data_IF_828763544037
#
_entry.id   IF_828763544037
#
_cell.length_a   1.000
_cell.length_b   1.000
_cell.length_c   1.000
_cell.angle_alpha   90.00
_cell.angle_beta   90.00
_cell.angle_gamma   90.00
#
_symmetry.space_group_name_H-M   'P 1'
#
loop_
_entity.id
_entity.type
_entity.pdbx_description
1 polymer ?
#
# COMPACT_ATOMS: atom_id res chain seq x y z
N UNK A 1 -7.79 -21.98 -9.53
CA UNK A 1 -6.54 -21.35 -9.31
C UNK A 1 -6.80 -20.25 -8.56
N UNK A 2 -5.84 -19.92 -7.27
CA UNK A 2 -5.76 -18.89 -6.75
C UNK A 2 -5.16 -17.40 -6.96
N UNK A 3 -5.55 -16.49 -6.85
CA UNK A 3 -5.13 -15.37 -7.39
C UNK A 3 -3.62 -15.33 -7.41
N UNK A 4 -2.76 -15.88 -6.24
CA UNK A 4 -1.25 -15.71 -6.41
C UNK A 4 -1.20 -16.34 -7.98
N UNK A 5 -1.56 -17.53 -7.74
CA UNK A 5 -1.00 -18.63 -9.09
C UNK A 5 -1.35 -17.92 -10.73
N UNK A 6 -2.67 -16.66 -11.02
CA UNK A 6 -2.53 -16.07 -11.38
C UNK A 6 -1.41 -14.80 -11.91
N UNK A 7 -1.10 -14.21 -11.20
CA UNK A 7 -0.22 -13.19 -11.14
C UNK A 7 1.14 -13.83 -11.38
N UNK A 8 1.49 -14.88 -10.30
CA UNK A 8 2.93 -15.33 -10.74
C UNK A 8 2.96 -15.96 -12.00
N UNK A 9 2.49 -16.64 -12.27
CA UNK A 9 2.00 -17.49 -14.14
C UNK A 9 2.02 -15.32 -14.88
N UNK A 10 1.37 -14.57 -14.69
CA UNK A 10 1.58 -13.32 -15.51
C UNK A 10 2.82 -12.92 -15.74
N UNK A 11 2.87 -12.39 -14.34
CA UNK A 11 4.87 -12.23 -14.32
C UNK A 11 5.69 -12.82 -15.15
N UNK A 12 5.94 -13.93 -14.76
CA UNK A 12 6.74 -15.08 -15.07
C UNK A 12 6.98 -14.80 -16.61
N UNK A 13 5.95 -14.46 -17.53
CA UNK A 13 5.59 -14.70 -18.82
C UNK A 13 5.96 -13.34 -19.36
N UNK A 14 6.05 -12.59 -18.30
CA UNK A 14 7.02 -10.94 -18.55
C UNK A 14 8.34 -11.12 -18.20
N UNK A 15 9.11 -12.41 -17.95
CA UNK A 15 10.03 -12.17 -17.70
C UNK A 15 10.64 -11.99 -16.57
N UNK A 16 10.02 -12.23 -15.33
CA UNK A 16 10.36 -11.98 -14.11
C UNK A 16 10.64 -13.50 -13.29
N UNK A 17 11.93 -13.47 -13.03
CA UNK A 17 12.41 -14.96 -12.67
C UNK A 17 12.13 -15.17 -11.20
N UNK A 18 12.47 -14.45 -10.37
CA UNK A 18 11.99 -14.81 -9.15
C UNK A 18 10.82 -13.98 -8.43
N UNK A 19 10.04 -14.99 -8.02
CA UNK A 19 9.13 -14.25 -7.21
C UNK A 19 8.75 -14.07 -5.47
N UNK A 20 8.52 -13.82 -4.59
CA UNK A 20 8.43 -13.23 -3.35
C UNK A 20 7.21 -12.80 -2.95
N UNK A 21 6.43 -13.35 -2.28
CA UNK A 21 5.17 -13.07 -1.42
C UNK A 21 5.50 -12.77 0.30
N UNK A 22 5.96 -11.15 0.41
CA UNK A 22 5.76 -11.14 1.82
C UNK A 22 5.32 -10.41 2.49
N UNK A 23 5.04 -10.33 4.05
CA UNK A 23 3.61 -9.35 4.71
C UNK A 23 5.21 -8.83 5.11
N UNK A 24 5.60 -7.68 5.05
CA UNK A 24 6.37 -6.93 5.87
C UNK A 24 5.74 -6.21 7.22
N UNK A 25 4.53 -6.33 7.54
CA UNK A 25 4.05 -6.08 8.84
C UNK A 25 4.98 -7.06 10.09
N UNK A 26 4.86 -8.07 9.03
CA UNK A 26 4.91 -8.99 9.81
C UNK A 26 7.15 -9.81 10.07
N UNK A 27 7.63 -10.20 11.12
CA UNK A 27 8.96 -10.91 11.09
C UNK A 27 8.89 -12.09 10.78
N UNK A 28 9.90 -11.94 8.95
CA UNK A 28 9.87 -13.63 8.50
C UNK A 28 11.31 -14.12 8.40
N UNK A 29 11.72 -14.18 9.54
CA UNK A 29 13.46 -14.86 9.89
C UNK A 29 13.65 -15.45 8.52
N UNK A 30 13.09 -16.62 8.97
CA UNK A 30 13.02 -17.98 7.84
C UNK A 30 13.05 -17.63 6.32
N UNK A 31 11.91 -16.78 6.24
CA UNK A 31 11.79 -16.21 4.45
C UNK A 31 13.37 -15.54 4.70
N UNK A 32 13.36 -14.20 4.71
CA UNK A 32 14.91 -13.34 4.79
C UNK A 32 15.77 -14.53 4.57
N UNK A 33 16.47 -15.27 5.61
CA UNK A 33 17.36 -16.16 5.95
C UNK A 33 17.44 -16.94 4.63
N UNK A 34 16.18 -18.08 4.07
CA UNK A 34 16.66 -18.94 3.49
C UNK A 34 16.20 -19.20 1.57
N UNK A 35 15.29 -17.76 1.79
CA UNK A 35 15.09 -17.50 0.81
C UNK A 35 15.39 -16.20 -0.20
N UNK A 36 14.98 -15.00 0.37
CA UNK A 36 15.69 -13.73 0.40
C UNK A 36 16.94 -13.35 -0.26
N UNK A 37 17.77 -13.57 0.64
CA UNK A 37 19.58 -13.21 0.77
C UNK A 37 19.50 -14.69 -0.26
N UNK A 38 19.61 -15.78 -0.27
CA UNK A 38 20.30 -16.74 -1.23
C UNK A 38 19.61 -16.06 -2.85
N UNK A 39 18.82 -16.07 -3.09
CA UNK A 39 18.03 -15.49 -4.25
C UNK A 39 18.39 -14.13 -4.54
N UNK A 40 19.13 -12.82 -3.97
CA UNK A 40 20.07 -11.92 -4.08
C UNK A 40 21.64 -12.88 -4.32
N UNK A 41 21.51 -13.23 -3.78
CA UNK A 41 23.36 -13.93 -3.83
C UNK A 41 23.34 -14.13 -5.13
N UNK A 42 22.75 -15.33 -5.16
CA UNK A 42 22.72 -16.29 -6.54
C UNK A 42 22.77 -15.16 -7.69
N UNK A 43 21.17 -14.64 -7.67
CA UNK A 43 20.83 -13.37 -9.02
C UNK A 43 22.72 -12.96 -9.04
N UNK A 44 22.61 -11.88 -7.94
CA UNK A 44 24.21 -11.04 -8.47
C UNK A 44 25.30 -11.93 -9.09
N UNK A 45 25.63 -12.77 -8.82
CA UNK A 45 26.69 -13.84 -8.37
C UNK A 45 26.87 -14.31 -10.02
N UNK A 46 25.57 -14.72 -10.91
CA UNK A 46 25.09 -14.84 -12.13
C UNK A 46 25.50 -14.21 -13.03
N UNK A 47 25.97 -12.83 -12.50
CA UNK A 47 26.79 -11.86 -13.87
C UNK A 47 28.45 -11.88 -13.30
N UNK A 48 29.20 -11.98 -14.49
CA UNK A 48 30.39 -11.74 -14.67
C UNK A 48 30.96 -10.31 -13.77
N UNK A 49 31.58 -10.53 -12.86
CA UNK A 49 31.91 -8.94 -12.55
C UNK A 49 33.49 -8.71 -12.76
N UNK A 50 33.31 -7.52 -13.14
CA UNK A 50 34.90 -6.75 -13.27
C UNK A 50 35.51 -6.80 -12.17
N UNK A 51 36.78 -7.30 -11.94
CA UNK A 51 37.71 -7.24 -11.16
C UNK A 51 37.38 -7.25 -9.57
N UNK A 52 37.00 -8.14 -8.79
CA UNK A 52 37.23 -8.19 -7.17
C UNK A 52 37.44 -9.35 -6.62
N UNK A 53 38.90 -9.62 -6.00
CA UNK A 53 39.79 -10.41 -5.19
C UNK A 53 38.96 -10.17 -3.34
N UNK A 54 38.64 -11.15 -3.20
CA UNK A 54 38.67 -11.37 -1.59
C UNK A 54 37.37 -10.44 -1.27
N UNK A 55 36.72 -9.66 -1.58
CA UNK A 55 35.55 -8.67 -0.36
C UNK A 55 33.93 -8.71 -1.22
N UNK A 56 33.67 -9.70 -0.98
CA UNK A 56 32.23 -10.21 -1.27
C UNK A 56 31.22 -9.07 -1.40
N UNK A 57 31.10 -8.25 -1.89
CA UNK A 57 30.20 -6.87 -1.45
C UNK A 57 29.25 -6.94 -1.77
N UNK A 58 27.93 -6.96 -1.49
CA UNK A 58 26.41 -6.85 -1.95
C UNK A 58 25.30 -5.63 -2.22
N UNK A 59 25.72 -4.94 -3.50
CA UNK A 59 24.82 -3.80 -3.07
C UNK A 59 23.41 -3.79 -3.95
N UNK A 60 22.23 -3.94 -3.38
CA UNK A 60 20.73 -3.90 -3.67
C UNK A 60 20.31 -2.62 -3.34
N UNK A 61 19.51 -1.96 -4.73
CA UNK A 61 18.52 -1.12 -4.37
C UNK A 61 17.13 -1.20 -4.45
N UNK A 62 16.35 -0.83 -3.62
CA UNK A 62 14.43 -1.03 -3.56
C UNK A 62 14.40 -0.19 -3.86
N UNK A 63 13.18 -0.32 -5.57
CA UNK A 63 12.54 0.43 -6.31
C UNK A 63 11.06 -0.27 -5.57
N UNK A 64 10.56 1.01 -6.57
CA UNK A 64 9.09 0.86 -6.36
C UNK A 64 7.83 2.25 -6.38
N UNK A 65 6.87 2.26 -6.17
CA UNK A 65 6.09 3.34 -5.93
C UNK A 65 5.63 3.81 -4.51
N UNK A 66 5.20 4.91 -4.38
CA UNK A 66 4.89 5.39 -2.87
C UNK A 66 4.36 3.73 -2.28
N UNK A 67 4.54 4.29 -0.74
CA UNK A 67 3.74 3.21 0.19
C UNK A 67 3.69 1.37 -0.27
N UNK A 68 4.29 1.51 -1.10
CA UNK A 68 4.65 -0.02 -1.33
C UNK A 68 5.03 -1.09 0.14
N UNK A 69 5.55 -0.52 1.02
CA UNK A 69 6.77 -0.91 1.91
C UNK A 69 7.60 -1.17 1.87
N UNK A 70 8.67 -0.32 0.34
CA UNK A 70 10.31 -0.78 0.52
C UNK A 70 11.03 -0.38 1.78
N UNK A 71 10.40 0.72 2.63
CA UNK A 71 11.42 0.76 3.85
C UNK A 71 10.66 0.20 4.91
N UNK A 72 9.79 -0.31 4.93
CA UNK A 72 9.38 -1.47 5.80
C UNK A 72 10.40 -3.00 5.51
N UNK A 73 10.59 -3.33 4.15
CA UNK A 73 11.22 -4.13 4.16
C UNK A 73 12.71 -4.28 4.31
N UNK A 74 13.34 -3.17 4.61
CA UNK A 74 14.56 -2.62 4.64
C UNK A 74 14.73 -2.65 6.26
N UNK A 75 13.89 -2.60 6.73
CA UNK A 75 13.92 -1.91 8.42
C UNK A 75 13.69 -3.69 9.06
N UNK A 76 13.16 -4.79 8.19
CA UNK A 76 12.61 -5.84 8.52
C UNK A 76 14.02 -7.14 8.41
N UNK A 77 14.49 -6.70 7.12
CA UNK A 77 15.30 -7.43 6.74
C UNK A 77 16.69 -7.08 7.64
N UNK A 78 17.04 -5.90 8.05
CA UNK A 78 18.18 -4.89 9.22
C UNK A 78 17.86 -5.48 10.39
N UNK A 79 16.70 -5.43 10.99
CA UNK A 79 16.47 -5.79 12.77
C UNK A 79 16.38 -7.87 12.28
N UNK A 80 16.15 -8.44 11.10
CA UNK A 80 16.31 -10.07 11.25
C UNK A 80 17.81 -10.40 11.08
N UNK A 81 18.26 -9.55 10.32
CA UNK A 81 19.73 -10.05 9.65
C UNK A 81 21.05 -9.71 10.93
N UNK A 82 20.55 -8.37 10.92
CA UNK A 82 22.11 -7.82 12.39
C UNK A 82 21.15 -6.56 14.02
N UNK A 83 20.14 -7.67 13.97
CA UNK A 83 19.24 -7.02 15.23
C UNK A 83 19.31 -5.47 15.69
N UNK A 84 19.31 -4.62 14.06
CA UNK A 84 19.12 -3.30 14.76
C UNK A 84 18.01 -2.47 14.56
N UNK A 85 17.67 -1.66 15.14
CA UNK A 85 16.63 -0.60 14.57
C UNK A 85 16.61 -0.04 13.58
N UNK A 86 15.70 0.90 13.70
CA UNK A 86 14.71 1.29 12.47
C UNK A 86 15.62 2.15 11.94
N UNK A 87 16.49 2.51 10.29
CA UNK A 87 17.27 2.97 9.56
C UNK A 87 17.05 3.31 8.48
N UNK A 88 15.30 3.49 8.49
CA UNK A 88 14.80 4.33 7.01
C UNK A 88 13.18 4.93 7.73
N UNK A 89 12.71 5.66 7.35
CA UNK A 89 11.80 6.03 7.91
C UNK A 89 10.29 5.29 7.38
N UNK A 90 9.20 5.48 8.16
CA UNK A 90 8.28 4.58 7.73
C UNK A 90 6.85 5.26 8.24
N UNK A 91 5.82 5.84 7.37
CA UNK A 91 4.48 6.14 7.39
C UNK A 91 3.74 5.85 6.71
N UNK A 92 2.52 6.27 6.32
CA UNK A 92 1.43 6.37 5.83
C UNK A 92 1.01 7.07 4.87
N UNK A 93 2.11 8.25 4.63
CA UNK A 93 1.54 9.55 3.56
C UNK A 93 2.60 9.39 2.76
N UNK A 94 2.34 9.40 1.20
CA UNK A 94 3.31 9.50 0.21
C UNK A 94 4.43 10.22 0.42
N UNK A 95 5.61 10.38 -0.12
CA UNK A 95 6.67 11.27 0.05
C UNK A 95 7.76 11.08 1.30
N UNK A 96 7.49 10.45 1.87
CA UNK A 96 8.18 10.71 3.56
C UNK A 96 9.62 10.24 3.01
N UNK A 97 9.97 9.26 1.93
CA UNK A 97 11.22 8.97 1.55
C UNK A 97 11.32 10.22 0.23
N UNK A 98 12.12 11.11 0.93
CA UNK A 98 12.53 12.47 -0.33
C UNK A 98 13.93 12.18 -0.97
N UNK A 99 14.58 11.42 -0.55
CA UNK A 99 16.07 11.70 -1.23
C UNK A 99 16.56 9.75 -1.10
N UNK A 100 17.49 9.48 -2.10
CA UNK A 100 17.93 8.28 -1.83
C UNK A 100 18.75 8.06 -0.61
N UNK A 101 18.21 7.36 0.41
CA UNK A 101 19.07 7.30 1.37
C UNK A 101 20.63 7.28 1.33
N UNK A 102 21.30 7.04 1.92
CA UNK A 102 22.64 6.51 2.36
C UNK A 102 22.97 5.27 2.62
N UNK A 103 23.60 4.31 1.92
CA UNK A 103 23.87 2.79 1.72
C UNK A 103 23.38 2.26 3.32
N UNK A 104 22.50 1.56 3.17
CA UNK A 104 22.16 1.09 4.59
C UNK A 104 22.85 -0.60 4.63
N UNK A 105 23.59 -0.76 5.45
CA UNK A 105 23.99 -2.43 6.28
C UNK A 105 23.17 -2.82 6.44
N UNK A 106 22.47 -4.02 5.76
CA UNK A 106 21.55 -5.00 6.33
C UNK A 106 21.82 -6.07 6.79
N UNK A 107 23.45 -6.56 6.33
CA UNK A 107 24.20 -7.80 6.85
C UNK A 107 25.71 -7.91 7.11
N UNK A 108 25.86 -7.86 7.85
CA UNK A 108 27.34 -8.15 8.16
C UNK A 108 28.59 -9.44 7.78
N UNK A 109 28.00 -10.57 7.54
CA UNK A 109 28.37 -11.48 6.93
C UNK A 109 27.38 -12.38 6.38
N UNK A 110 27.47 -12.54 4.78
CA UNK A 110 27.71 -11.66 3.76
C UNK A 110 27.65 -10.14 4.01
N UNK A 111 28.37 -8.86 3.34
CA UNK A 111 28.15 -7.87 3.67
C UNK A 111 27.29 -7.05 2.99
N UNK A 112 26.46 -7.19 2.76
CA UNK A 112 25.16 -6.84 2.23
C UNK A 112 24.60 -5.55 2.29
N UNK A 113 24.45 -4.30 1.50
CA UNK A 113 23.87 -3.04 1.70
C UNK A 113 22.72 -2.84 0.95
N UNK A 114 21.41 -2.13 1.47
CA UNK A 114 20.47 -2.04 0.59
C UNK A 114 20.40 -0.11 0.54
N UNK A 115 19.83 0.03 -0.37
CA UNK A 115 19.72 1.36 -1.18
C UNK A 115 18.79 1.72 -0.82
N UNK A 116 17.97 2.32 -0.28
CA UNK A 116 16.33 2.71 -0.11
C UNK A 116 16.15 3.70 -0.93
N UNK A 117 14.85 3.55 -1.74
CA UNK A 117 14.99 5.09 -2.77
C UNK A 117 13.28 5.79 -2.73
N UNK A 118 13.38 6.62 -3.03
CA UNK A 118 11.97 7.46 -2.75
C UNK A 118 10.89 6.61 -3.97
N UNK A 119 9.71 6.67 -3.15
CA UNK A 119 8.69 6.18 -4.42
C UNK A 119 8.42 7.01 -5.35
N UNK A 120 8.61 6.36 -6.46
CA UNK A 120 8.24 6.59 -8.09
C UNK A 120 7.18 6.39 -8.30
N UNK A 121 6.37 6.88 -9.00
CA UNK A 121 5.37 6.54 -9.89
C UNK A 121 5.56 7.40 -11.16
N UNK A 122 4.86 6.92 -12.27
CA UNK A 122 4.77 7.19 -13.23
C UNK A 122 4.20 8.87 -13.70
N UNK A 123 5.00 9.76 -14.20
CA UNK A 123 4.65 10.87 -14.70
C UNK A 123 2.99 11.06 -15.08
N UNK A 124 2.28 10.36 -15.49
CA UNK A 124 0.98 10.27 -15.93
C UNK A 124 0.42 9.24 -15.60
N UNK A 125 -1.13 9.00 -15.09
CA UNK A 125 -1.65 8.54 -15.07
C UNK A 125 -2.47 7.75 -15.85
N UNK A 126 -2.58 6.28 -16.18
CA UNK A 126 -3.03 5.80 -17.68
C UNK A 126 -4.63 6.30 -17.74
N UNK A 127 -5.20 6.22 -16.63
CA UNK A 127 -6.77 6.33 -16.36
C UNK A 127 -7.49 6.39 -15.33
N UNK A 128 -8.87 6.74 -14.79
CA UNK A 128 -9.55 7.40 -13.46
C UNK A 128 -8.95 6.26 -12.98
N UNK A 129 -9.52 4.63 -13.27
CA UNK A 129 -9.30 3.46 -12.66
C UNK A 129 -8.24 3.04 -11.82
N UNK A 130 -6.99 3.28 -12.58
CA UNK A 130 -5.59 3.08 -11.85
C UNK A 130 -5.31 4.64 -11.14
N UNK A 131 -6.24 5.64 -11.48
CA UNK A 131 -5.58 6.36 -10.52
C UNK A 131 -6.34 6.36 -9.11
N UNK A 132 -7.51 6.07 -9.22
CA UNK A 132 -8.92 5.45 -7.89
C UNK A 132 -7.93 4.85 -6.98
N UNK A 133 -7.14 3.73 -7.73
CA UNK A 133 -6.85 2.52 -7.32
C UNK A 133 -5.77 2.76 -6.37
N UNK A 134 -4.63 3.84 -7.15
CA UNK A 134 -3.35 3.92 -6.11
C UNK A 134 -3.85 4.83 -5.13
N UNK A 135 -4.69 6.05 -5.18
CA UNK A 135 -4.84 6.68 -4.29
C UNK A 135 -5.65 5.71 -3.21
N UNK A 136 -6.56 4.62 -3.03
CA UNK A 136 -6.87 3.60 -2.31
C UNK A 136 -5.43 3.35 -1.29
N UNK A 137 -4.45 2.29 -2.50
CA UNK A 137 -3.52 2.40 -1.41
C UNK A 137 -2.43 3.58 -0.84
N UNK A 138 -2.70 4.14 -0.89
CA UNK A 138 -2.20 5.54 -0.39
C UNK A 138 -1.08 5.47 -1.16
N UNK A 139 -1.01 5.46 -2.43
CA UNK A 139 0.22 5.89 -3.34
C UNK A 139 -0.16 6.90 -4.00
N UNK A 140 -0.84 7.98 -3.76
CA UNK A 140 -1.01 9.43 -3.85
C UNK A 140 -1.49 9.71 -2.56
N UNK A 141 -1.83 11.36 -2.49
CA UNK A 141 -2.05 11.56 -1.47
C UNK A 141 -3.60 12.29 -1.10
N UNK A 142 -4.05 11.96 -0.17
CA UNK A 142 -5.60 11.53 -0.50
C UNK A 142 -6.35 12.90 -0.71
N UNK A 143 -5.57 14.20 -0.24
CA UNK A 143 -6.66 15.56 -0.54
C UNK A 143 -6.37 15.66 -1.58
N UNK A 144 -5.24 15.34 -2.31
CA UNK A 144 -5.16 15.77 -4.02
C UNK A 144 -6.08 14.99 -4.96
N UNK A 145 -6.73 14.06 -3.97
CA UNK A 145 -8.17 13.29 -4.99
C UNK A 145 -9.27 13.65 -4.69
N UNK A 146 -9.66 13.86 -3.25
CA UNK A 146 -10.69 14.04 -2.26
C UNK A 146 -10.82 12.98 -1.71
N UNK A 147 -10.63 13.19 -0.07
CA UNK A 147 -11.30 11.31 0.24
C UNK A 147 -12.77 11.09 0.33
N UNK A 148 -13.51 11.68 -0.01
CA UNK A 148 -14.67 11.70 -0.33
C UNK A 148 -15.14 10.78 -2.10
N UNK A 149 -14.52 11.59 -2.64
CA UNK A 149 -14.15 10.51 -4.03
C UNK A 149 -13.67 9.00 -4.18
N UNK A 150 -12.28 9.34 -2.90
CA UNK A 150 -11.49 7.75 -2.74
C UNK A 150 -12.72 6.93 -2.22
N UNK A 151 -13.38 7.49 -1.16
CA UNK A 151 -14.59 6.71 -0.57
C UNK A 151 -15.75 6.38 -1.54
N UNK A 152 -16.20 6.86 -2.14
CA UNK A 152 -17.27 6.79 -3.34
C UNK A 152 -16.82 5.85 -4.21
N UNK A 153 -15.95 5.76 -5.43
CA UNK A 153 -15.14 4.60 -5.80
C UNK A 153 -15.05 3.05 -4.94
N UNK A 154 -14.50 3.39 -3.80
CA UNK A 154 -14.09 2.22 -2.91
C UNK A 154 -15.73 1.51 -2.80
N UNK A 155 -16.85 2.10 -2.26
CA UNK A 155 -18.13 2.06 -2.52
C UNK A 155 -18.58 1.44 -3.87
N UNK A 156 -18.46 1.84 -4.66
CA UNK A 156 -18.77 1.59 -6.09
C UNK A 156 -17.86 -0.20 -6.08
N UNK A 157 -16.77 -0.21 -5.85
CA UNK A 157 -16.02 -1.14 -6.01
C UNK A 157 -16.46 -2.30 -5.12
N UNK A 158 -17.04 -2.11 -3.87
CA UNK A 158 -17.46 -2.72 -3.09
C UNK A 158 -18.95 -3.30 -3.37
N UNK A 159 -19.71 -2.48 -3.83
CA UNK A 159 -20.97 -3.24 -4.05
C UNK A 159 -20.97 -4.09 -5.52
N UNK A 160 -20.12 -3.31 -6.75
CA UNK A 160 -19.99 -4.32 -8.07
C UNK A 160 -19.49 -5.83 -7.77
N UNK A 161 -18.63 -5.65 -6.72
CA UNK A 161 -17.82 -6.95 -6.48
C UNK A 161 -19.01 -8.16 -5.25
N UNK A 162 -19.97 -7.71 -5.12
CA UNK A 162 -20.53 -8.20 -4.35
C UNK A 162 -20.13 -8.55 -2.84
N UNK A 163 -19.02 -7.45 -2.56
CA UNK A 163 -18.39 -7.93 -1.31
C UNK A 163 -18.84 -6.57 -0.30
N UNK A 164 -20.00 -6.96 0.89
CA UNK A 164 -20.73 -6.24 1.50
C UNK A 164 -20.29 -6.25 3.00
N UNK A 165 -18.86 -6.47 3.05
CA UNK A 165 -17.99 -6.63 4.43
C UNK A 165 -18.13 -5.40 5.10
N UNK A 166 -17.92 -4.11 4.38
CA UNK A 166 -18.53 -2.70 4.98
C UNK A 166 -19.71 -3.02 5.77
N UNK A 167 -20.98 -3.01 5.36
CA UNK A 167 -22.11 -3.07 6.01
C UNK A 167 -22.20 -3.74 7.38
N UNK A 168 -20.77 -4.73 7.55
CA UNK A 168 -21.01 -5.12 9.38
C UNK A 168 -20.39 -4.51 9.69
N UNK A 169 -18.86 -3.68 9.30
CA UNK A 169 -18.07 -3.01 9.89
C UNK A 169 -18.74 -2.00 10.19
N UNK A 170 -19.17 -1.35 9.52
CA UNK A 170 -19.74 0.13 9.60
C UNK A 170 -21.08 -0.11 10.46
N UNK A 171 -21.56 -1.15 10.91
CA UNK A 171 -23.17 -1.30 11.53
C UNK A 171 -24.42 -0.72 10.43
N UNK A 172 -24.37 -0.79 9.08
CA UNK A 172 -25.71 -0.38 8.38
C UNK A 172 -26.32 -1.37 8.34
N UNK A 173 -27.28 -1.10 8.04
CA UNK A 173 -28.59 -2.58 7.48
C UNK A 173 -28.44 -2.81 6.10
N UNK A 174 -28.37 -2.41 5.34
CA UNK A 174 -28.04 -2.76 3.87
C UNK A 174 -26.80 -2.22 3.10
N UNK A 175 -26.63 -2.60 2.28
CA UNK A 175 -25.45 -1.86 1.41
C UNK A 175 -25.99 -0.48 1.29
N UNK A 176 -25.54 0.17 0.82
CA UNK A 176 -25.51 2.03 0.30
C UNK A 176 -24.68 2.23 -0.96
N UNK A 177 -25.45 3.23 -2.07
CA UNK A 177 -24.76 3.34 -3.03
C UNK A 177 -24.66 4.92 -3.19
N UNK A 178 -25.17 5.50 -2.43
CA UNK A 178 -24.70 6.79 -2.34
C UNK A 178 -23.98 7.36 -1.06
N UNK A 179 -22.40 7.66 -1.46
CA UNK A 179 -21.76 8.29 -0.54
C UNK A 179 -22.00 9.24 0.45
N UNK A 180 -22.93 9.87 0.08
CA UNK A 180 -23.39 11.09 1.25
C UNK A 180 -24.06 10.32 2.63
N UNK A 181 -25.01 9.98 1.74
CA UNK A 181 -25.67 9.02 2.89
C UNK A 181 -24.57 7.73 3.60
N UNK A 182 -23.81 7.11 3.34
CA UNK A 182 -22.91 6.33 3.73
C UNK A 182 -22.12 7.05 4.72
N UNK A 183 -21.21 7.84 4.29
CA UNK A 183 -20.42 8.95 4.91
C UNK A 183 -21.28 9.70 6.27
N UNK A 184 -22.64 10.24 6.13
CA UNK A 184 -23.26 10.55 6.91
C UNK A 184 -23.81 9.39 8.08
N UNK A 185 -23.73 8.22 7.87
CA UNK A 185 -24.16 7.00 8.63
C UNK A 185 -22.85 7.31 9.52
N UNK A 186 -21.20 6.99 9.03
CA UNK A 186 -20.20 6.82 9.02
C UNK A 186 -19.61 7.56 10.39
N UNK A 187 -20.59 9.57 10.25
CA UNK A 187 -20.13 10.29 10.49
C UNK A 187 -20.61 10.17 11.88
N UNK A 188 -22.21 9.91 11.76
CA UNK A 188 -22.63 9.77 13.38
C UNK A 188 -22.15 8.73 13.85
N UNK A 189 -22.72 7.72 13.70
CA UNK A 189 -22.23 6.69 14.60
C UNK A 189 -20.63 6.66 14.67
N UNK A 190 -19.97 7.54 14.72
CA UNK A 190 -18.10 7.96 15.31
C UNK A 190 -18.46 9.05 15.58
N UNK A 191 -19.16 9.49 15.98
CA UNK A 191 -19.42 11.25 16.25
C UNK A 191 -18.27 12.16 15.70
N UNK A 192 -18.64 11.95 14.50
CA UNK A 192 -16.98 13.42 13.39
C UNK A 192 -18.65 14.04 13.17
N UNK A 193 -18.43 15.07 14.61
CA UNK A 193 -19.07 16.37 13.99
C UNK A 193 -18.09 17.68 13.75
N UNK A 194 -18.36 18.12 12.53
CA UNK A 194 -17.48 19.37 12.19
C UNK A 194 -18.24 20.74 12.83
N UNK A 195 -17.90 21.58 13.52
CA UNK A 195 -18.10 23.05 14.03
C UNK A 195 -18.54 23.81 13.04
N UNK A 196 -19.31 24.52 12.41
CA UNK A 196 -19.42 25.12 11.33
C UNK A 196 -20.00 26.52 11.66
N UNK A 197 -19.42 27.89 10.32
CA UNK A 197 -20.37 28.80 10.71
C UNK A 197 -21.88 28.59 10.17
N UNK A 198 -22.84 29.44 10.77
CA UNK A 198 -23.92 29.11 9.97
C UNK A 198 -23.85 30.39 8.83
N UNK A 199 -24.55 30.55 7.44
CA UNK A 199 -24.68 31.44 6.77
C UNK A 199 -26.06 31.86 6.75
N UNK A 200 -27.26 31.03 7.09
CA UNK A 200 -28.23 31.03 7.42
C UNK A 200 -28.57 32.02 8.79
N UNK A 201 -29.33 33.05 8.52
CA UNK A 201 -29.77 33.93 9.79
C UNK A 201 -30.98 33.91 10.39
N UNK A 202 -31.15 32.37 10.30
CA UNK A 202 -32.60 32.27 11.12
C UNK A 202 -31.72 31.08 11.84
N UNK A 203 -30.81 30.32 11.76
CA UNK A 203 -29.92 29.70 12.59
C UNK A 203 -28.46 30.54 13.63
N UNK A 204 -28.42 29.39 14.50
CA UNK A 204 -27.73 30.48 15.67
C UNK A 204 -26.41 30.13 14.50
N UNK A 205 -25.35 31.52 15.17
CA UNK A 205 -24.66 31.16 14.10
C UNK A 205 -23.22 30.25 13.92
N UNK A 206 -23.28 29.23 14.96
CA UNK A 206 -22.88 28.18 14.73
C UNK A 206 -23.47 26.59 14.77
N UNK A 207 -23.24 26.46 13.90
CA UNK A 207 -24.00 25.09 13.43
C UNK A 207 -23.24 23.74 13.82
N UNK A 208 -23.87 22.60 13.87
CA UNK A 208 -23.22 20.99 14.08
C UNK A 208 -23.56 20.17 13.05
N UNK A 209 -22.28 20.07 11.86
CA UNK A 209 -23.16 19.14 11.03
C UNK A 209 -22.32 17.82 11.09
N UNK A 210 -22.22 16.93 10.62
CA UNK A 210 -21.34 15.86 10.12
C UNK A 210 -20.29 16.21 9.30
N UNK A 211 -19.23 15.65 9.75
CA UNK A 211 -18.17 15.78 9.25
C UNK A 211 -17.33 14.76 8.18
N UNK A 212 -17.90 14.82 6.79
CA UNK A 212 -17.42 14.09 5.74
C UNK A 212 -15.91 13.89 6.00
N UNK A 213 -15.15 14.87 5.86
CA UNK A 213 -14.03 14.71 5.88
C UNK A 213 -13.49 13.83 6.55
N UNK A 214 -13.27 14.00 7.82
CA UNK A 214 -12.93 12.88 9.10
C UNK A 214 -13.89 11.59 8.69
N UNK A 215 -14.78 11.32 8.54
CA UNK A 215 -15.41 9.88 8.42
C UNK A 215 -14.98 9.31 7.02
N UNK A 216 -14.62 9.78 6.05
CA UNK A 216 -14.09 9.55 4.44
C UNK A 216 -12.70 9.06 5.15
N UNK A 217 -11.92 9.98 5.90
CA UNK A 217 -10.38 9.24 6.45
C UNK A 217 -10.43 8.11 7.65
N UNK A 218 -11.69 8.37 8.20
CA UNK A 218 -11.93 7.06 9.08
C UNK A 218 -12.25 5.75 8.40
N UNK A 219 -12.98 5.97 7.15
CA UNK A 219 -12.90 4.71 6.19
C UNK A 219 -11.96 4.13 5.34
N UNK A 220 -11.30 4.81 4.96
CA UNK A 220 -9.57 4.39 4.41
C UNK A 220 -8.69 4.30 4.96
N UNK A 221 -8.89 4.99 6.49
CA UNK A 221 -8.03 4.02 7.36
C UNK A 221 -8.29 2.42 7.72
N UNK A 222 -9.54 2.30 7.97
CA UNK A 222 -9.82 0.64 8.20
C UNK A 222 -9.80 0.28 7.15
N UNK A 223 -10.08 0.55 5.67
CA UNK A 223 -9.26 0.02 4.64
C UNK A 223 -8.22 -0.40 4.23
N UNK A 224 -7.37 0.22 4.81
CA UNK A 224 -5.98 0.10 4.69
C UNK A 224 -5.48 -0.84 5.77
N UNK A 225 -6.50 -0.75 6.48
CA UNK A 225 -5.79 -1.60 7.98
C UNK A 225 -6.50 -2.80 7.76
N UNK A 226 -7.04 -3.55 6.41
CA UNK A 226 -7.48 -4.41 6.21
C UNK A 226 -9.06 -4.76 7.03
N UNK A 227 -9.16 -3.91 8.19
CA UNK A 227 -10.44 -4.45 8.94
C UNK A 227 -11.79 -4.69 7.65
N UNK A 228 -11.99 -3.91 6.34
CA UNK A 228 -12.62 -4.19 5.57
C UNK A 228 -12.51 -6.16 4.87
N UNK A 229 -11.47 -6.79 5.09
CA UNK A 229 -11.18 -8.03 4.70
C UNK A 229 -10.44 -7.70 3.49
N UNK A 230 -10.26 -9.11 3.04
CA UNK A 230 -8.39 -9.29 1.89
C UNK A 230 -9.53 -8.69 0.64
N UNK A 231 -8.08 -7.59 -0.25
CA UNK A 231 -9.15 -7.26 -1.50
C UNK A 231 -8.08 -7.43 -2.87
N UNK A 232 -8.31 -7.61 -3.51
CA UNK A 232 -7.59 -7.31 -4.86
C UNK A 232 -8.20 -6.75 -6.02
N UNK A 233 -7.90 -4.80 -5.57
CA UNK A 233 -8.14 -3.99 -6.97
C UNK A 233 -8.23 -4.35 -8.05
N UNK A 234 -6.88 -5.49 -8.48
CA UNK A 234 -6.76 -5.76 -10.02
C UNK A 234 -7.36 -6.92 -10.13
N UNK A 235 -8.25 -7.55 -9.57
CA UNK A 235 -8.61 -8.87 -9.96
C UNK A 235 -9.37 -8.88 -10.89
N UNK A 236 -9.93 -7.92 -11.54
CA UNK A 236 -10.83 -7.79 -13.38
C UNK A 236 -9.08 -8.50 -14.07
N UNK A 237 -8.03 -7.63 -14.10
CA UNK A 237 -6.97 -7.93 -15.04
C UNK A 237 -6.73 -9.47 -14.98
N UNK A 238 -6.74 -10.42 -13.94
CA UNK A 238 -6.44 -11.69 -13.81
C UNK A 238 -7.32 -12.50 -14.73
N UNK A 239 -8.75 -11.63 -14.57
CA UNK A 239 -9.82 -12.90 -15.28
C UNK A 239 -9.81 -12.80 -17.11
N UNK A 240 -8.79 -12.18 -17.63
CA UNK A 240 -8.64 -12.25 -19.23
C UNK A 240 -7.51 -13.05 -18.79
N UNK A 241 -6.65 -13.64 -18.27
CA UNK A 241 -5.78 -14.79 -18.37
C UNK A 241 -6.20 -15.83 -18.75
N UNK A 242 -7.62 -16.39 -18.06
CA UNK A 242 -8.62 -17.48 -18.15
C UNK A 242 -9.45 -17.64 -19.38
N UNK A 243 -8.94 -16.21 -19.97
CA UNK A 243 -10.35 -16.37 -21.35
C UNK A 243 -9.32 -16.23 -22.83
N UNK A 244 -7.72 -16.46 -22.57
CA UNK A 244 -7.19 -16.45 -24.17
C UNK A 244 -6.38 -17.59 -24.49
#
# INVERSE_FOLDING_TARGET
MSFKDDVEHMLKQQGIKELMWINCKEQFPSVIKKDLIPTIMNSINSYERYKQTDLSIYNVMVIGIPNVGKSSLINTIRRVLIQKGKATPVGARAGITRSVLEKIKVSADPKIYVYDTPGVLAPEVKNVDVGMKLALCACLQDHLVGEDVIVDFLLYWFNKHNNFRYVSVFELKEPLDDVLEFLNHVALKNNKIARVTSLDPSQGRTVYKPDFTAAAALVLKKFRAGELGPVMLDSNKMKHLHKA
#
